data_IF_795448742607
#
_entry.id   IF_795448742607
#
_cell.length_a   1.000
_cell.length_b   1.000
_cell.length_c   1.000
_cell.angle_alpha   90.00
_cell.angle_beta   90.00
_cell.angle_gamma   90.00
#
_symmetry.space_group_name_H-M   'P 1'
#
loop_
_entity.id
_entity.type
_entity.pdbx_description
1 polymer ?
#
# COMPACT_ATOMS: atom_id res chain seq x y z
N UNK A 1 -11.47 19.15 -6.18
CA UNK A 1 -10.86 17.92 -6.39
C UNK A 1 -12.07 17.00 -7.05
N UNK A 2 -12.42 16.94 -6.01
CA UNK A 2 -13.96 15.87 -6.42
C UNK A 2 -14.71 16.11 -7.42
N UNK A 3 -15.23 17.37 -7.17
CA UNK A 3 -15.86 18.16 -8.39
C UNK A 3 -15.36 18.26 -9.73
N UNK A 4 -14.28 18.02 -9.81
CA UNK A 4 -13.54 18.28 -11.43
C UNK A 4 -13.54 16.59 -11.66
N UNK A 5 -13.51 16.36 -10.77
CA UNK A 5 -13.38 14.07 -11.19
C UNK A 5 -14.59 14.18 -11.44
N UNK A 6 -15.96 14.48 -10.92
CA UNK A 6 -17.12 14.40 -11.48
C UNK A 6 -17.66 14.78 -12.67
N UNK A 7 -17.08 15.74 -12.93
CA UNK A 7 -17.53 16.52 -14.55
C UNK A 7 -16.68 16.13 -15.37
N UNK A 8 -16.78 14.86 -16.57
CA UNK A 8 -16.50 15.23 -17.77
C UNK A 8 -15.48 15.60 -18.46
N UNK A 9 -15.91 17.08 -18.27
CA UNK A 9 -14.99 18.23 -18.59
C UNK A 9 -13.67 18.86 -18.45
N UNK A 10 -13.34 18.45 -16.98
CA UNK A 10 -12.45 18.22 -16.14
C UNK A 10 -11.99 17.47 -15.79
N UNK A 11 -12.35 16.48 -16.08
CA UNK A 11 -11.72 14.93 -15.72
C UNK A 11 -10.62 14.72 -15.84
N UNK A 12 -10.54 15.24 -16.97
CA UNK A 12 -8.84 15.40 -16.92
C UNK A 12 -7.74 15.77 -16.29
N UNK A 13 -8.19 17.22 -15.96
CA UNK A 13 -7.74 18.35 -15.14
C UNK A 13 -7.38 17.83 -13.89
N UNK A 14 -8.57 17.21 -13.27
CA UNK A 14 -8.89 16.57 -12.05
C UNK A 14 -7.49 15.45 -11.65
N UNK A 15 -7.74 14.63 -12.36
CA UNK A 15 -6.94 13.65 -12.35
C UNK A 15 -5.25 13.52 -12.24
N UNK A 16 -5.20 14.69 -13.03
CA UNK A 16 -3.72 15.12 -13.21
C UNK A 16 -3.42 15.90 -11.54
N UNK A 17 -4.37 16.63 -11.16
CA UNK A 17 -3.99 17.12 -9.77
C UNK A 17 -4.19 16.12 -8.29
N UNK A 18 -5.02 15.48 -9.07
CA UNK A 18 -5.10 13.57 -8.26
C UNK A 18 -3.55 13.42 -7.98
N UNK A 19 -3.09 13.19 -8.73
CA UNK A 19 -1.45 12.60 -9.35
C UNK A 19 -0.59 13.41 -8.27
N UNK A 20 -0.70 14.54 -8.88
CA UNK A 20 0.20 15.29 -7.90
C UNK A 20 0.11 15.36 -6.48
N UNK A 21 -1.05 15.27 -6.07
CA UNK A 21 -1.23 15.43 -4.63
C UNK A 21 -1.10 14.29 -3.89
N UNK A 22 -1.38 12.84 -4.37
CA UNK A 22 -1.45 11.62 -3.77
C UNK A 22 -0.08 10.78 -4.44
N UNK A 23 0.42 10.80 -5.55
CA UNK A 23 1.84 10.33 -5.95
C UNK A 23 2.63 9.99 -4.97
N UNK A 24 3.04 10.76 -3.51
CA UNK A 24 3.56 10.12 -2.72
C UNK A 24 3.57 9.72 -1.66
N UNK A 25 2.37 9.91 -1.33
CA UNK A 25 1.54 9.33 -0.23
C UNK A 25 0.84 7.37 -0.63
N UNK A 26 0.87 7.08 -1.96
CA UNK A 26 0.69 6.43 -2.14
C UNK A 26 1.71 5.41 -2.54
N UNK A 27 2.61 6.24 -3.05
CA UNK A 27 4.00 5.67 -2.88
C UNK A 27 4.27 4.67 -1.87
N UNK A 28 4.55 5.61 -0.63
CA UNK A 28 5.00 5.15 0.66
C UNK A 28 4.33 4.20 1.39
N UNK A 29 2.77 4.06 0.92
CA UNK A 29 1.63 2.73 1.68
C UNK A 29 2.33 1.67 0.46
N UNK A 30 2.63 1.57 -1.16
CA UNK A 30 2.29 0.70 -1.87
C UNK A 30 4.33 0.02 -1.37
N UNK A 31 5.24 0.84 -0.79
CA UNK A 31 6.21 0.65 -0.82
C UNK A 31 6.38 -0.26 0.44
N UNK A 32 5.67 -0.31 1.51
CA UNK A 32 5.62 -0.35 2.80
C UNK A 32 5.41 -2.07 2.39
N UNK A 33 4.42 -2.30 1.38
CA UNK A 33 3.78 -3.46 1.42
C UNK A 33 5.03 -4.74 0.46
N UNK A 34 5.30 -3.83 -0.43
CA UNK A 34 6.42 -4.38 -1.39
C UNK A 34 7.70 -4.12 -1.53
N UNK A 35 8.60 -3.75 -1.04
CA UNK A 35 9.82 -3.26 -0.29
C UNK A 35 10.96 -2.48 -0.76
N UNK A 36 10.32 -2.75 -2.74
CA UNK A 36 11.37 -2.24 -3.91
C UNK A 36 10.59 -1.05 -4.03
N UNK A 37 11.85 -0.50 -4.55
CA UNK A 37 11.71 0.73 -5.35
C UNK A 37 10.39 0.74 -6.82
N UNK A 38 11.30 0.04 -7.32
CA UNK A 38 10.92 -0.77 -8.97
C UNK A 38 9.55 -1.30 -8.89
N UNK A 39 9.36 -2.24 -7.65
CA UNK A 39 7.62 -2.97 -7.46
C UNK A 39 6.84 -2.12 -7.11
N UNK A 40 7.26 -0.99 -6.36
CA UNK A 40 6.57 -0.15 -6.08
C UNK A 40 6.33 1.22 -6.87
N UNK A 41 6.87 1.18 -7.77
CA UNK A 41 7.02 2.29 -9.01
C UNK A 41 6.09 1.49 -9.87
N UNK A 42 5.83 0.42 -10.43
CA UNK A 42 5.10 -0.15 -11.13
C UNK A 42 3.95 -0.26 -10.63
N UNK A 43 3.82 -1.16 -9.39
CA UNK A 43 2.59 -0.70 -8.67
C UNK A 43 1.68 0.61 -8.68
N UNK A 44 2.35 1.43 -8.64
CA UNK A 44 2.15 2.53 -8.46
C UNK A 44 0.97 3.23 -9.56
N UNK A 45 2.22 3.13 -10.65
CA UNK A 45 1.61 2.99 -12.30
C UNK A 45 -0.03 2.42 -12.60
N UNK A 46 0.26 0.83 -12.36
CA UNK A 46 -0.67 -0.02 -12.23
C UNK A 46 -2.08 0.79 -11.28
N UNK A 47 -1.73 1.39 -9.97
CA UNK A 47 -3.04 1.89 -9.47
C UNK A 47 -3.42 3.21 -10.17
N UNK A 48 -2.72 4.34 -10.34
CA UNK A 48 -3.49 5.35 -11.60
C UNK A 48 -4.21 5.08 -12.77
N UNK A 49 -4.03 3.94 -13.36
CA UNK A 49 -4.30 3.54 -14.70
C UNK A 49 -5.78 3.09 -14.08
N UNK A 50 -5.79 2.14 -13.04
CA UNK A 50 -7.07 2.03 -12.23
C UNK A 50 -7.86 2.74 -11.72
N UNK A 51 -7.30 3.85 -11.43
CA UNK A 51 -8.28 4.88 -10.67
C UNK A 51 -8.35 5.76 -12.20
N UNK A 52 -8.02 5.59 -13.08
CA UNK A 52 -8.52 6.87 -14.41
C UNK A 52 -9.11 5.99 -14.89
N UNK A 53 -9.51 4.68 -15.02
CA UNK A 53 -10.64 3.55 -15.85
C UNK A 53 -11.88 3.95 -14.63
N UNK A 54 -11.38 4.09 -13.18
CA UNK A 54 -12.80 4.02 -12.59
C UNK A 54 -13.48 5.07 -11.57
N UNK A 55 -13.07 6.07 -12.46
CA UNK A 55 -13.17 7.39 -11.90
C UNK A 55 -14.72 7.64 -11.79
N UNK A 56 -15.47 7.15 -12.86
CA UNK A 56 -16.74 7.28 -12.44
C UNK A 56 -17.49 6.49 -11.74
N UNK A 57 -16.82 5.22 -11.17
CA UNK A 57 -17.32 4.85 -9.90
C UNK A 57 -17.14 5.25 -8.72
N UNK A 58 -16.15 6.29 -8.90
CA UNK A 58 -16.03 6.94 -6.93
C UNK A 58 -17.73 7.84 -6.88
N UNK A 59 -18.35 7.15 -6.57
CA UNK A 59 -19.59 8.17 -5.94
C UNK A 59 -19.71 8.99 -4.75
N UNK A 60 -18.96 9.55 -3.95
CA UNK A 60 -18.23 10.25 -2.80
C UNK A 60 -18.94 9.51 -1.45
N UNK A 61 -19.34 8.34 -1.60
CA UNK A 61 -20.26 7.43 -0.33
C UNK A 61 -18.78 7.02 0.61
N UNK A 62 -17.35 7.30 0.57
CA UNK A 62 -16.55 7.65 0.90
C UNK A 62 -15.72 9.09 0.56
N UNK A 63 -14.15 9.08 1.78
CA UNK A 63 -13.39 9.97 1.40
C UNK A 63 -12.24 9.45 0.17
N UNK A 64 -12.25 10.34 -0.87
CA UNK A 64 -11.44 10.00 -2.20
C UNK A 64 -10.50 9.68 -1.22
N UNK A 65 -9.43 9.88 -0.44
CA UNK A 65 -8.31 9.52 0.11
C UNK A 65 -8.32 7.58 0.36
N UNK A 66 -9.24 7.82 0.97
CA UNK A 66 -9.73 6.29 1.64
C UNK A 66 -10.02 5.15 0.32
N UNK A 67 -10.97 6.13 -0.83
CA UNK A 67 -11.43 5.25 -2.29
C UNK A 67 -9.71 4.84 -2.75
N UNK A 68 -8.64 5.91 -3.15
CA UNK A 68 -7.57 5.73 -3.64
C UNK A 68 -6.37 4.65 -2.32
N UNK A 69 -6.75 5.02 -1.65
CA UNK A 69 -5.33 4.08 -0.66
C UNK A 69 -6.37 2.43 -0.80
N UNK A 70 -7.62 2.07 -1.08
CA UNK A 70 -8.04 0.96 -1.39
C UNK A 70 -7.42 0.77 -2.39
N UNK A 71 -7.55 1.12 -3.64
CA UNK A 71 -7.24 0.37 -4.96
C UNK A 71 -6.11 0.53 -4.67
N UNK A 72 -4.56 1.47 -4.11
CA UNK A 72 -3.50 1.17 -4.44
C UNK A 72 -3.01 -0.44 -3.19
N UNK A 73 -3.55 -0.56 -2.33
CA UNK A 73 -3.29 -1.53 -1.28
C UNK A 73 -3.85 -2.55 -2.13
N UNK A 74 -5.20 -2.66 -2.90
CA UNK A 74 -5.40 -4.02 -3.14
C UNK A 74 -4.54 -4.59 -4.41
N UNK A 75 -4.00 -3.55 -4.96
CA UNK A 75 -2.96 -3.51 -6.03
C UNK A 75 -1.67 -4.00 -5.76
N UNK A 76 -1.18 -3.87 -4.40
CA UNK A 76 0.26 -3.64 -3.92
C UNK A 76 -0.30 -5.77 -3.37
N UNK A 77 -1.33 -5.90 -3.17
CA UNK A 77 -1.40 -7.60 -2.18
C UNK A 77 -1.56 -8.08 -3.77
N UNK A 78 -2.17 -7.67 -4.63
CA UNK A 78 -2.05 -8.60 -6.27
C UNK A 78 -0.95 -9.14 -6.57
N UNK A 79 -0.24 -7.65 -6.23
CA UNK A 79 1.06 -7.52 -7.16
C UNK A 79 1.72 -8.81 -6.04
N UNK A 80 1.76 -8.89 -4.74
CA UNK A 80 2.50 -9.95 -4.13
C UNK A 80 2.09 -11.27 -4.02
N UNK A 81 0.54 -11.19 -4.54
CA UNK A 81 0.26 -12.85 -4.79
C UNK A 81 -0.04 -13.43 -6.10
N UNK A 82 0.72 -12.71 -7.31
CA UNK A 82 1.13 -12.99 -8.01
C UNK A 82 2.49 -13.13 -8.20
N UNK A 83 3.37 -12.54 -7.34
CA UNK A 83 5.03 -13.15 -7.11
C UNK A 83 4.96 -13.98 -6.67
N UNK A 84 4.07 -14.36 -5.70
CA UNK A 84 4.31 -15.97 -4.86
C UNK A 84 4.37 -17.15 -5.99
N UNK A 85 3.38 -17.18 -6.76
CA UNK A 85 3.28 -17.96 -7.60
C UNK A 85 4.26 -17.88 -9.04
N UNK A 86 5.01 -16.93 -8.83
CA UNK A 86 5.85 -17.33 -9.93
C UNK A 86 7.45 -17.70 -9.29
N UNK A 87 7.32 -17.04 -8.20
CA UNK A 87 8.80 -17.67 -7.74
C UNK A 87 8.54 -18.21 -6.19
N UNK A 88 8.86 -19.15 -6.08
CA UNK A 88 9.16 -19.92 -4.73
C UNK A 88 9.95 -19.21 -4.20
N UNK A 89 9.52 -17.99 -3.13
CA UNK A 89 10.83 -17.40 -2.19
C UNK A 89 11.12 -18.28 -1.20
N UNK A 90 12.69 -18.44 -1.74
CA UNK A 90 13.75 -19.48 -0.47
C UNK A 90 13.51 -18.34 0.36
N UNK A 91 13.70 -19.25 1.87
CA UNK A 91 14.25 -18.60 2.74
C UNK A 91 15.62 -17.58 2.91
N UNK A 92 16.51 -17.76 1.64
CA UNK A 92 17.53 -16.60 1.59
C UNK A 92 17.01 -15.91 0.60
N UNK A 93 16.06 -15.32 0.33
CA UNK A 93 15.51 -14.13 -0.28
C UNK A 93 15.26 -13.12 0.66
N UNK A 94 14.35 -13.71 1.78
CA UNK A 94 14.03 -12.76 2.67
C UNK A 94 15.09 -12.31 3.21
N UNK A 95 16.36 -12.65 3.75
CA UNK A 95 17.56 -12.26 4.24
C UNK A 95 18.00 -11.34 3.65
N UNK A 96 17.82 -11.12 2.14
CA UNK A 96 18.34 -10.20 1.17
C UNK A 96 17.61 -8.86 1.14
N UNK A 97 16.66 -9.04 1.90
CA UNK A 97 15.45 -7.70 1.78
C UNK A 97 16.12 -6.51 2.65
N UNK A 98 16.88 -6.27 3.44
CA UNK A 98 17.08 -5.48 4.69
C UNK A 98 18.21 -5.05 3.82
N UNK A 99 19.31 -5.89 3.22
CA UNK A 99 20.94 -5.60 2.45
C UNK A 99 19.91 -4.66 1.28
N UNK A 100 19.41 -5.19 0.87
CA UNK A 100 18.47 -4.56 -0.64
C UNK A 100 18.04 -3.04 0.10
N UNK A 101 17.10 -3.07 1.20
CA UNK A 101 16.69 -1.90 1.73
C UNK A 101 17.85 -0.70 1.83
N UNK A 102 19.26 -1.33 2.24
CA UNK A 102 19.82 -0.51 2.86
C UNK A 102 20.75 0.18 1.63
N UNK A 103 20.88 -0.54 0.25
CA UNK A 103 21.62 -0.23 -0.85
C UNK A 103 20.78 0.57 -1.39
N UNK A 104 19.07 0.74 -1.50
CA UNK A 104 18.02 1.26 -1.96
C UNK A 104 18.21 2.75 -1.62
N UNK A 105 18.28 3.68 -2.65
CA UNK A 105 18.67 5.44 -2.25
C UNK A 105 17.32 6.05 -1.98
N UNK A 106 16.58 5.21 -2.03
CA UNK A 106 15.15 6.02 -1.27
C UNK A 106 14.45 5.42 -0.04
N UNK A 107 15.42 4.26 0.06
CA UNK A 107 15.19 3.93 1.44
C UNK A 107 15.70 5.17 2.93
N UNK A 108 15.17 5.12 3.96
CA UNK A 108 15.90 6.75 4.10
C UNK A 108 15.47 6.07 5.94
N UNK A 109 16.07 4.81 6.24
CA UNK A 109 16.36 4.12 7.11
C UNK A 109 17.35 3.68 7.35
N UNK A 110 17.60 3.48 8.78
CA UNK A 110 19.05 2.68 8.71
C UNK A 110 18.62 0.80 9.03
N UNK A 111 19.59 0.11 9.71
CA UNK A 111 19.71 -1.13 9.43
C UNK A 111 18.83 -1.90 10.69
N UNK A 112 18.04 -1.14 11.48
CA UNK A 112 17.53 -2.05 12.74
C UNK A 112 15.72 -1.66 11.93
N UNK A 113 15.82 -0.52 11.27
CA UNK A 113 14.61 -0.02 10.76
C UNK A 113 14.91 -1.25 8.89
N UNK A 114 15.57 -1.41 8.62
CA UNK A 114 15.76 -2.49 7.24
C UNK A 114 14.96 -3.57 7.83
N UNK A 115 15.80 -4.74 8.86
CA UNK A 115 15.55 -5.47 9.82
C UNK A 115 14.22 -5.85 10.09
N UNK A 116 13.57 -4.47 10.52
CA UNK A 116 12.04 -4.60 10.97
C UNK A 116 11.45 -4.91 9.91
N UNK A 117 11.48 -3.76 8.59
CA UNK A 117 11.13 -4.66 7.39
C UNK A 117 10.77 -5.87 6.84
N UNK A 118 12.08 -6.29 6.93
CA UNK A 118 12.36 -7.30 6.55
C UNK A 118 11.57 -8.82 7.73
N UNK A 119 11.66 -8.69 8.87
CA UNK A 119 10.59 -9.00 10.01
C UNK A 119 9.19 -9.24 8.97
N UNK A 120 9.24 -7.76 8.69
CA UNK A 120 7.42 -7.50 8.42
C UNK A 120 6.78 -8.53 6.81
N UNK A 121 7.95 -8.29 6.53
CA UNK A 121 7.54 -9.57 5.00
C UNK A 121 7.86 -11.08 5.61
N UNK A 122 8.10 -11.25 6.37
CA UNK A 122 7.63 -12.91 6.67
C UNK A 122 6.48 -12.82 7.37
N UNK A 123 5.77 -11.88 7.57
CA UNK A 123 4.19 -11.98 8.44
C UNK A 123 3.54 -12.33 7.46
N UNK A 124 2.29 -13.52 8.04
CA UNK A 124 1.14 -13.62 7.03
C UNK A 124 0.40 -12.47 6.09
N UNK A 125 -0.14 -12.69 5.27
CA UNK A 125 -0.76 -11.31 4.13
C UNK A 125 -1.47 -10.34 5.01
N UNK A 126 -2.55 -10.99 6.02
CA UNK A 126 -3.44 -9.94 6.73
C UNK A 126 -2.47 -9.32 7.73
N UNK A 127 -1.57 -10.21 8.41
CA UNK A 127 -1.09 -9.41 9.48
C UNK A 127 -0.29 -8.52 9.14
N UNK A 128 0.35 -8.79 8.01
CA UNK A 128 1.61 -7.74 7.52
C UNK A 128 0.70 -6.68 7.34
N UNK A 129 -0.26 -6.69 6.50
CA UNK A 129 -1.14 -5.34 5.94
C UNK A 129 -1.98 -4.34 6.94
N UNK A 130 -2.16 -5.60 8.04
CA UNK A 130 -2.76 -4.24 9.18
C UNK A 130 -1.19 -3.88 9.86
N UNK A 131 -0.37 -4.20 10.14
CA UNK A 131 0.99 -3.92 11.04
C UNK A 131 1.08 -2.67 10.03
N UNK A 132 1.45 -2.51 8.77
CA UNK A 132 1.93 -1.64 7.78
C UNK A 132 1.22 -0.43 8.20
N UNK A 133 0.14 -0.76 8.36
CA UNK A 133 -1.09 0.58 7.63
C UNK A 133 -1.26 0.96 9.44
N UNK A 134 -0.74 0.55 10.73
CA UNK A 134 -1.21 0.85 11.61
C UNK A 134 0.22 1.81 12.60
N UNK A 135 1.36 0.69 11.96
CA UNK A 135 2.64 1.47 12.75
C UNK A 135 3.23 2.33 11.40
N UNK A 136 3.59 1.86 10.34
CA UNK A 136 4.20 2.42 9.31
C UNK A 136 3.09 3.97 8.76
N UNK A 137 1.89 3.99 8.62
CA UNK A 137 1.07 4.72 8.04
C UNK A 137 0.23 5.30 9.55
N UNK A 138 0.51 5.23 10.25
CA UNK A 138 -0.09 5.82 11.43
C UNK A 138 -2.08 5.82 11.55
N UNK A 139 -2.60 4.83 11.03
CA UNK A 139 -4.23 4.84 10.59
C UNK A 139 -4.71 4.41 11.44
N UNK A 140 -6.00 4.87 11.82
CA UNK A 140 -6.67 4.86 12.62
C UNK A 140 -7.30 3.49 12.38
N UNK A 141 -8.06 2.34 13.32
CA UNK A 141 -8.52 1.28 13.04
C UNK A 141 -10.16 1.29 11.94
N UNK A 142 -10.45 2.29 12.48
CA UNK A 142 -11.74 2.41 11.43
C UNK A 142 -11.36 3.15 10.22
N UNK A 143 -9.97 3.67 9.94
CA UNK A 143 -9.72 4.19 8.41
C UNK A 143 -9.30 2.79 8.13
N UNK A 144 -8.41 1.93 8.48
CA UNK A 144 -8.12 0.58 8.00
C UNK A 144 -9.15 -0.26 7.81
N UNK A 145 -10.33 -0.38 8.95
CA UNK A 145 -11.52 -1.25 8.59
C UNK A 145 -12.49 -0.58 7.35
N UNK A 146 -12.17 0.79 6.67
CA UNK A 146 -13.07 0.93 5.49
C UNK A 146 -12.18 0.89 4.71
N UNK A 147 -10.66 0.66 4.38
CA UNK A 147 -9.80 0.12 3.20
C UNK A 147 -10.13 -1.47 2.78
N UNK A 148 -9.89 -2.38 4.39
CA UNK A 148 -10.01 -3.47 4.10
C UNK A 148 -11.17 -3.76 4.41
N UNK A 149 -12.47 -3.63 4.57
CA UNK A 149 -14.09 -4.51 4.93
C UNK A 149 -13.80 -5.15 5.61
N UNK A 150 -13.18 -4.79 6.81
CA UNK A 150 -12.85 -5.75 7.90
C UNK A 150 -13.38 -5.45 9.06
N UNK A 151 -13.89 -6.02 10.58
CA UNK A 151 -13.99 -5.27 11.31
C UNK A 151 -12.97 -4.74 11.85
N UNK A 152 -13.21 -3.76 12.75
CA UNK A 152 -11.96 -3.30 14.24
C UNK A 152 -11.49 -4.30 14.88
N UNK A 153 -12.39 -4.87 15.60
CA UNK A 153 -12.22 -5.73 16.83
C UNK A 153 -11.07 -6.73 15.78
N UNK A 154 -11.00 -7.58 14.76
CA UNK A 154 -10.78 -8.18 14.21
C UNK A 154 -9.61 -7.56 13.60
N UNK A 155 -9.08 -6.44 13.74
CA UNK A 155 -8.47 -5.61 12.96
C UNK A 155 -6.68 -6.01 14.60
N UNK A 156 -7.84 -5.33 15.28
CA UNK A 156 -6.76 -5.20 16.43
C UNK A 156 -6.23 -6.31 17.13
N UNK A 157 -6.93 -7.62 16.75
CA UNK A 157 -6.32 -9.17 17.05
C UNK A 157 -6.07 -9.30 16.12
N UNK A 158 -5.39 -8.67 14.65
CA UNK A 158 -4.46 -8.78 13.67
C UNK A 158 -2.99 -8.53 13.91
N UNK A 159 -3.19 -7.08 14.45
CA UNK A 159 -2.44 -5.97 15.06
C UNK A 159 -1.38 -6.52 16.22
N UNK A 160 -1.86 -7.31 17.42
CA UNK A 160 -1.18 -8.07 18.25
C UNK A 160 -0.56 -9.03 17.76
N UNK A 161 -1.08 -10.24 16.85
CA UNK A 161 -0.36 -11.14 16.37
C UNK A 161 0.71 -11.11 15.88
N UNK A 162 0.67 -10.01 14.83
CA UNK A 162 1.58 -9.51 13.76
C UNK A 162 3.02 -8.89 15.10
N UNK A 163 2.61 -7.90 16.09
CA UNK A 163 3.35 -7.12 17.04
C UNK A 163 4.18 -8.58 18.05
N UNK A 164 3.37 -9.84 18.20
CA UNK A 164 4.27 -10.58 18.81
C UNK A 164 5.32 -11.72 18.21
N UNK A 165 5.46 -11.68 16.98
CA UNK A 165 6.13 -11.88 16.34
C UNK A 165 7.32 -10.96 15.40
#
# INVERSE_FOLDING_TARGET
MTDMIADPRTRREGFEALVRQYSEPLYWKIRHIVFTHEDADDVLQNTFLKIWKNLDAFQGKSALSTWLYRIAINEALDFLRHQRHSTMASVDESKKVANQLMADEYFDGDRMQALLQEAVGQLPEVQRTVFVMKYYDEMKYSEISAILGTTEGALKASYHLAVRK
#
